data_IF_456556644290
#
_entry.id   IF_456556644290
#
_cell.length_a   1.000
_cell.length_b   1.000
_cell.length_c   1.000
_cell.angle_alpha   90.00
_cell.angle_beta   90.00
_cell.angle_gamma   90.00
#
_symmetry.space_group_name_H-M   'P 1'
#
loop_
_entity.id
_entity.type
_entity.pdbx_description
1 polymer ?
#
# COMPACT_ATOMS: atom_id res chain seq x y z
N UNK A 1 -50.19 23.38 -11.42
CA UNK A 1 -49.96 23.78 -9.97
C UNK A 1 -51.02 23.31 -9.14
N UNK A 2 -49.87 22.63 -8.40
CA UNK A 2 -50.64 21.84 -7.06
C UNK A 2 -49.69 22.30 -5.77
N UNK A 3 -49.86 22.79 -5.12
CA UNK A 3 -49.20 22.88 -3.77
C UNK A 3 -48.51 21.97 -2.79
N UNK A 4 -47.28 22.49 -2.61
CA UNK A 4 -46.69 21.86 -0.99
C UNK A 4 -47.26 22.25 0.33
N UNK A 5 -46.88 21.56 1.20
CA UNK A 5 -46.98 22.00 2.57
C UNK A 5 -47.35 20.87 3.56
N UNK A 6 -46.21 20.20 4.02
CA UNK A 6 -45.48 20.62 5.80
C UNK A 6 -46.71 19.18 6.44
N UNK A 7 -46.03 18.99 7.54
CA UNK A 7 -44.89 18.27 8.14
C UNK A 7 -45.03 17.79 10.02
N UNK A 8 -44.18 17.04 10.15
CA UNK A 8 -44.16 16.68 11.79
C UNK A 8 -45.30 15.79 12.11
N UNK A 9 -44.40 14.20 12.29
CA UNK A 9 -44.68 13.53 13.77
C UNK A 9 -43.31 13.01 14.42
N UNK A 10 -43.14 14.18 15.63
CA UNK A 10 -43.31 13.93 16.99
C UNK A 10 -42.89 12.65 17.57
N UNK A 11 -42.24 12.92 18.39
CA UNK A 11 -40.74 12.13 19.13
C UNK A 11 -40.92 11.28 19.54
N UNK A 12 -40.11 10.36 20.05
CA UNK A 12 -40.14 9.32 21.38
C UNK A 12 -38.41 9.58 22.17
N UNK A 13 -38.44 10.42 23.27
CA UNK A 13 -37.33 10.75 24.42
C UNK A 13 -37.30 9.54 24.99
N UNK A 14 -36.47 8.32 25.58
CA UNK A 14 -36.71 8.09 26.66
C UNK A 14 -35.54 7.73 27.22
N UNK A 15 -35.47 8.26 28.42
CA UNK A 15 -34.72 8.78 29.38
C UNK A 15 -35.02 7.41 30.60
N UNK A 16 -34.13 6.84 31.18
CA UNK A 16 -33.82 6.15 32.35
C UNK A 16 -33.13 5.20 32.44
N UNK A 17 -31.67 4.95 33.65
CA UNK A 17 -31.59 5.39 34.53
C UNK A 17 -30.34 4.83 35.12
N UNK A 18 -29.43 5.41 35.81
CA UNK A 18 -28.20 4.98 36.55
C UNK A 18 -28.83 4.25 37.36
N UNK A 19 -27.23 3.39 37.37
CA UNK A 19 -26.84 2.54 39.16
C UNK A 19 -25.40 2.23 39.23
N UNK A 20 -25.28 2.44 40.33
CA UNK A 20 -23.63 2.29 41.02
C UNK A 20 -22.95 1.71 40.68
N UNK A 21 -21.45 2.15 40.62
CA UNK A 21 -20.00 1.71 41.73
C UNK A 21 -20.39 -0.04 42.54
N UNK A 22 -19.51 -0.39 41.54
CA UNK A 22 -18.48 -1.76 42.39
C UNK A 22 -17.28 -1.34 42.27
N UNK A 23 -16.33 -1.62 43.21
CA UNK A 23 -14.79 -2.04 42.91
C UNK A 23 -14.23 -2.84 43.75
N UNK A 24 -13.46 -3.44 42.76
CA UNK A 24 -12.49 -3.74 43.35
C UNK A 24 -12.31 -5.64 43.35
N UNK A 25 -11.37 -6.76 43.22
CA UNK A 25 -9.83 -6.08 43.53
C UNK A 25 -8.76 -6.83 42.33
N UNK A 26 -7.85 -6.40 42.18
CA UNK A 26 -7.06 -6.38 41.53
C UNK A 26 -6.24 -7.87 41.84
N UNK A 27 -5.28 -8.85 40.98
CA UNK A 27 -4.93 -10.00 41.15
C UNK A 27 -3.60 -9.30 41.72
N UNK A 28 -3.17 -10.05 43.04
CA UNK A 28 -1.88 -9.79 43.39
C UNK A 28 -0.54 -10.14 42.55
N UNK A 29 0.47 -8.99 42.67
CA UNK A 29 1.75 -9.69 42.35
C UNK A 29 2.54 -10.21 43.19
N UNK A 30 2.76 -11.54 43.36
CA UNK A 30 4.25 -11.98 43.87
C UNK A 30 4.95 -12.12 42.99
N UNK A 31 6.40 -11.94 42.50
CA UNK A 31 7.41 -12.30 43.85
C UNK A 31 8.80 -10.95 43.24
N UNK A 32 9.26 -10.22 44.37
CA UNK A 32 10.70 -10.42 44.48
C UNK A 32 11.47 -11.26 44.32
N UNK A 33 12.20 -11.79 43.71
CA UNK A 33 13.78 -12.42 43.84
C UNK A 33 14.82 -11.21 43.53
N UNK A 34 15.17 -11.16 45.01
CA UNK A 34 16.22 -10.54 45.41
C UNK A 34 17.44 -11.84 45.06
N UNK A 35 18.53 -11.62 44.05
CA UNK A 35 19.32 -12.82 43.38
C UNK A 35 20.38 -11.93 42.88
N UNK A 36 21.60 -12.26 43.70
CA UNK A 36 23.35 -11.59 43.49
C UNK A 36 23.26 -11.09 42.16
N UNK A 37 24.67 -9.91 42.33
CA UNK A 37 25.25 -9.67 41.19
C UNK A 37 26.64 -10.61 40.68
N UNK A 38 26.68 -10.67 39.47
CA UNK A 38 27.17 -11.50 38.83
C UNK A 38 26.85 -12.49 37.51
N UNK A 39 26.54 -12.20 36.40
CA UNK A 39 27.40 -12.96 35.39
C UNK A 39 26.59 -12.27 34.41
N UNK A 40 27.65 -12.92 32.99
CA UNK A 40 27.30 -11.45 31.78
C UNK A 40 26.81 -12.60 31.59
N UNK A 41 25.03 -12.93 31.56
CA UNK A 41 24.43 -13.17 30.16
C UNK A 41 24.41 -12.11 28.73
N UNK A 42 25.14 -12.28 28.03
CA UNK A 42 25.17 -11.88 26.63
C UNK A 42 23.53 -11.89 26.35
N UNK A 43 23.16 -10.37 25.71
CA UNK A 43 21.94 -9.82 25.38
C UNK A 43 21.71 -11.48 24.02
N UNK A 44 21.13 -12.27 24.29
CA UNK A 44 20.35 -12.69 23.03
C UNK A 44 19.79 -12.04 22.41
N UNK A 45 20.18 -11.20 21.45
CA UNK A 45 20.09 -10.61 20.60
C UNK A 45 19.37 -11.33 19.71
N UNK A 46 17.59 -11.87 19.46
CA UNK A 46 17.06 -13.18 18.40
C UNK A 46 17.21 -11.90 17.51
N UNK A 47 17.90 -12.57 16.12
CA UNK A 47 18.31 -11.61 14.79
C UNK A 47 16.81 -11.16 14.45
N UNK A 48 16.46 -9.94 14.07
CA UNK A 48 16.01 -9.16 13.81
C UNK A 48 14.81 -9.41 12.64
N UNK A 49 13.57 -9.29 12.90
CA UNK A 49 12.47 -8.43 11.90
C UNK A 49 12.62 -7.48 12.52
N UNK A 50 13.16 -6.60 12.66
CA UNK A 50 13.16 -4.82 12.72
C UNK A 50 12.70 -4.10 11.47
N UNK A 51 11.77 -3.80 12.00
CA UNK A 51 11.31 -2.32 10.98
C UNK A 51 12.07 -1.51 10.31
N UNK A 52 12.83 -1.48 9.11
CA UNK A 52 13.22 -0.21 8.70
C UNK A 52 12.47 1.02 8.34
N UNK A 53 12.43 2.38 8.46
CA UNK A 53 12.00 3.29 8.33
C UNK A 53 12.19 3.12 6.78
N UNK A 54 11.49 3.95 6.08
CA UNK A 54 11.08 4.55 4.29
C UNK A 54 11.24 5.95 4.21
N UNK A 55 12.08 6.84 4.31
CA UNK A 55 12.62 8.01 3.94
C UNK A 55 11.85 8.70 3.17
N UNK A 56 11.39 7.96 1.43
CA UNK A 56 10.45 8.50 0.60
C UNK A 56 11.02 7.55 -0.41
N UNK A 57 11.29 7.88 -1.82
CA UNK A 57 11.54 7.88 -2.68
C UNK A 57 10.47 7.89 -4.07
N UNK A 58 10.35 7.00 -5.18
CA UNK A 58 9.22 6.74 -6.19
C UNK A 58 9.48 5.86 -6.47
N UNK A 59 7.71 5.66 -7.17
CA UNK A 59 7.14 4.30 -8.23
C UNK A 59 6.72 4.30 -8.94
N UNK A 60 7.38 4.08 -9.94
CA UNK A 60 6.89 3.98 -11.44
C UNK A 60 6.04 3.17 -11.59
N UNK A 61 4.82 2.94 -11.91
CA UNK A 61 3.50 2.02 -12.26
C UNK A 61 3.25 2.34 -13.96
N UNK A 62 3.86 1.10 -14.72
CA UNK A 62 3.77 1.07 -16.00
C UNK A 62 2.78 0.09 -16.64
N UNK A 63 1.17 0.57 -17.48
CA UNK A 63 0.09 -0.45 -18.34
C UNK A 63 1.15 -1.03 -18.54
N UNK A 64 0.86 -2.60 -18.10
CA UNK A 64 1.51 -3.46 -19.64
C UNK A 64 1.33 -3.52 -21.03
N UNK A 65 2.41 -3.68 -21.95
CA UNK A 65 1.99 -3.30 -23.38
C UNK A 65 0.15 -4.16 -23.92
N UNK A 66 0.07 -5.53 -23.52
CA UNK A 66 -1.60 -6.02 -23.90
C UNK A 66 -2.34 -5.16 -23.03
N UNK A 67 -2.11 -5.00 -21.90
CA UNK A 67 -3.28 -4.11 -21.30
C UNK A 67 -3.16 -2.95 -21.76
N UNK A 68 -2.10 -2.31 -22.22
CA UNK A 68 -1.98 -0.85 -22.93
C UNK A 68 -2.79 -0.80 -24.41
N UNK A 69 -2.55 -1.80 -25.10
CA UNK A 69 -3.27 -2.21 -26.12
C UNK A 69 -4.52 -2.43 -26.20
N UNK A 70 -5.22 -3.09 -25.05
CA UNK A 70 -6.81 -3.44 -24.86
C UNK A 70 -7.93 -2.40 -24.51
N UNK A 71 -6.70 -1.41 -23.83
CA UNK A 71 -7.15 0.07 -23.11
C UNK A 71 -7.01 0.84 -24.34
N UNK A 72 -6.72 0.78 -24.77
CA UNK A 72 -6.73 1.68 -26.38
C UNK A 72 -7.65 1.21 -27.44
N UNK A 73 -7.74 -0.20 -27.34
CA UNK A 73 -8.96 -0.41 -28.56
C UNK A 73 -10.29 -0.77 -27.74
N UNK A 74 -10.52 -0.19 -26.71
CA UNK A 74 -11.74 0.22 -26.12
C UNK A 74 -11.70 1.95 -25.61
N UNK A 75 -11.15 2.53 -26.19
CA UNK A 75 -11.11 3.75 -25.77
C UNK A 75 -11.05 4.87 -24.62
N UNK A 76 -10.07 3.74 -24.29
CA UNK A 76 -9.78 3.97 -23.07
C UNK A 76 -8.60 4.83 -22.77
N UNK A 77 -8.12 5.96 -21.96
CA UNK A 77 -6.68 6.31 -22.25
C UNK A 77 -6.32 6.51 -20.35
N UNK A 78 -5.81 6.72 -20.10
CA UNK A 78 -4.71 6.86 -18.90
C UNK A 78 -4.19 8.44 -18.84
N UNK A 79 -5.00 8.95 -17.64
CA UNK A 79 -4.23 10.14 -17.18
C UNK A 79 -3.62 10.68 -16.10
N UNK A 80 -2.18 11.30 -15.26
CA UNK A 80 -2.24 11.32 -14.16
C UNK A 80 -3.44 12.64 -13.21
N UNK A 81 -3.35 11.73 -11.86
CA UNK A 81 -4.21 12.51 -10.69
C UNK A 81 -3.36 13.15 -10.02
N UNK A 82 -3.55 14.55 -9.83
CA UNK A 82 -2.65 15.52 -8.96
C UNK A 82 -3.39 15.44 -7.52
N UNK A 83 -2.13 15.80 -6.11
CA UNK A 83 -2.91 15.92 -5.22
C UNK A 83 -4.43 16.45 -4.46
N UNK A 84 -4.59 17.29 -5.35
CA UNK A 84 -5.82 17.93 -5.36
C UNK A 84 -7.23 16.95 -5.81
N UNK A 85 -6.94 16.36 -6.84
CA UNK A 85 -7.31 15.04 -7.05
C UNK A 85 -7.85 15.44 -8.79
N UNK A 86 -7.48 16.48 -9.07
CA UNK A 86 -7.76 16.87 -10.09
C UNK A 86 -6.89 16.15 -11.63
N UNK A 87 -7.68 15.93 -12.55
CA UNK A 87 -7.12 14.88 -14.06
C UNK A 87 -6.23 16.05 -14.79
N UNK A 88 -4.84 15.49 -14.85
CA UNK A 88 -3.81 16.58 -15.77
C UNK A 88 -4.69 16.49 -17.22
N UNK A 89 -4.54 17.70 -17.54
CA UNK A 89 -4.94 18.05 -18.61
C UNK A 89 -4.15 17.33 -19.75
N UNK A 90 -2.89 16.92 -19.34
CA UNK A 90 -1.39 16.69 -20.05
C UNK A 90 -2.02 14.57 -20.57
N UNK A 91 -2.78 14.30 -21.36
CA UNK A 91 -3.20 13.16 -21.60
C UNK A 91 -2.44 12.21 -22.16
N UNK A 92 -2.19 10.89 -21.03
CA UNK A 92 -1.07 10.39 -20.77
C UNK A 92 -1.37 9.29 -22.14
N UNK A 93 -0.66 9.03 -23.22
CA UNK A 93 -0.19 8.11 -24.35
C UNK A 93 0.19 6.86 -24.11
N UNK A 94 0.97 6.31 -22.57
CA UNK A 94 0.78 5.19 -22.43
C UNK A 94 2.61 4.65 -21.62
N UNK A 95 3.33 5.07 -21.05
CA UNK A 95 4.70 4.41 -20.67
C UNK A 95 4.46 4.61 -19.02
N UNK A 96 3.56 4.81 -18.06
CA UNK A 96 2.84 4.74 -16.71
C UNK A 96 3.05 5.93 -15.83
N UNK A 97 2.74 5.97 -14.76
CA UNK A 97 2.65 6.79 -14.07
C UNK A 97 3.74 7.13 -12.66
N UNK A 98 3.89 7.90 -12.01
CA UNK A 98 5.22 8.04 -11.65
C UNK A 98 4.96 8.48 -10.10
N UNK A 99 4.80 7.76 -8.77
CA UNK A 99 4.36 8.27 -7.85
C UNK A 99 5.40 8.70 -6.59
N UNK A 100 5.34 9.47 -5.54
CA UNK A 100 6.42 9.59 -4.69
C UNK A 100 5.98 8.91 -3.90
N UNK A 101 7.06 7.95 -3.02
CA UNK A 101 6.97 7.48 -1.49
C UNK A 101 7.17 8.24 -0.64
N UNK A 102 6.32 8.50 0.81
CA UNK A 102 6.39 9.34 1.75
C UNK A 102 6.72 8.82 2.76
N UNK A 103 6.31 7.56 2.64
CA UNK A 103 6.81 6.39 3.97
C UNK A 103 6.42 5.27 3.71
N UNK A 104 6.44 4.40 5.11
CA UNK A 104 6.28 3.00 5.59
C UNK A 104 7.60 2.64 6.62
N UNK A 105 7.01 1.57 6.33
CA UNK A 105 8.40 0.70 6.62
C UNK A 105 8.82 -0.76 6.27
N UNK A 106 9.85 -1.67 6.10
CA UNK A 106 10.32 -2.45 5.24
C UNK A 106 10.59 -3.36 6.38
N UNK A 107 10.55 -4.55 5.93
CA UNK A 107 10.87 -6.02 7.00
C UNK A 107 11.43 -6.85 6.26
N UNK A 108 11.81 -7.74 6.75
CA UNK A 108 12.59 -9.07 6.02
C UNK A 108 11.54 -10.29 6.79
N UNK A 109 10.23 -10.47 5.69
CA UNK A 109 9.71 -11.70 6.54
C UNK A 109 10.15 -13.17 5.79
N UNK A 110 10.44 -13.94 6.08
CA UNK A 110 10.81 -15.33 5.82
C UNK A 110 11.64 -15.27 4.68
N UNK A 111 12.80 -14.60 4.55
CA UNK A 111 13.88 -14.23 3.41
C UNK A 111 12.94 -13.52 2.31
N UNK A 112 11.83 -13.10 2.26
CA UNK A 112 11.14 -11.86 1.55
C UNK A 112 11.01 -10.76 2.29
N UNK A 113 11.19 -9.61 0.88
CA UNK A 113 10.40 -8.04 1.49
C UNK A 113 9.39 -8.22 1.80
N UNK A 114 8.89 -7.33 3.27
CA UNK A 114 7.69 -7.25 4.11
C UNK A 114 7.87 -5.92 4.03
N UNK A 115 6.51 -5.58 5.24
CA UNK A 115 6.45 -4.06 5.60
C UNK A 115 5.08 -3.48 4.64
N UNK A 116 5.23 -2.04 4.63
CA UNK A 116 4.47 -1.54 4.31
C UNK A 116 5.38 -0.37 3.55
N UNK A 117 4.89 0.39 2.04
CA UNK A 117 5.10 1.19 1.12
C UNK A 117 3.85 2.11 1.12
N UNK A 118 3.75 3.79 1.57
CA UNK A 118 2.66 4.59 1.64
C UNK A 118 3.06 5.30 0.33
N UNK A 119 2.00 5.68 -0.68
CA UNK A 119 2.73 6.68 -1.86
C UNK A 119 1.99 8.02 -1.29
N UNK A 120 2.18 9.22 -1.94
CA UNK A 120 1.66 10.05 -2.09
C UNK A 120 0.37 10.41 -1.97
N UNK A 121 -0.68 11.57 -2.37
CA UNK A 121 -1.94 11.50 -3.00
C UNK A 121 -2.05 12.03 -4.50
N UNK A 122 -0.95 11.68 -4.74
CA UNK A 122 -1.03 11.34 -6.21
C UNK A 122 -1.69 10.05 -7.14
N UNK A 123 -2.19 10.32 -7.95
CA UNK A 123 -2.62 9.03 -8.76
C UNK A 123 -3.11 8.81 -10.00
N UNK A 124 -3.81 8.20 -10.95
CA UNK A 124 -4.11 7.83 -12.06
C UNK A 124 -5.75 7.65 -12.40
N UNK A 125 -6.15 8.65 -13.70
CA UNK A 125 -7.55 8.56 -13.88
C UNK A 125 -7.51 7.20 -14.90
N UNK A 126 -8.56 6.51 -15.45
CA UNK A 126 -8.89 5.74 -16.73
C UNK A 126 -10.19 6.21 -16.68
N UNK A 127 -9.94 6.64 -18.41
CA UNK A 127 -10.97 7.72 -19.12
C UNK A 127 -11.77 7.04 -20.40
N UNK A 128 -12.45 6.69 -20.11
CA UNK A 128 -13.64 5.90 -21.55
C UNK A 128 -14.24 6.58 -22.08
N UNK A 129 -13.27 7.09 -23.51
CA UNK A 129 -14.09 8.37 -24.05
C UNK A 129 -15.54 7.63 -25.15
N UNK A 130 -15.56 6.39 -25.32
CA UNK A 130 -16.58 5.46 -25.54
C UNK A 130 -17.68 5.92 -24.83
N UNK A 131 -18.05 5.50 -23.65
CA UNK A 131 -18.85 5.82 -22.78
C UNK A 131 -19.15 6.99 -21.95
N UNK A 132 -18.07 7.68 -22.07
CA UNK A 132 -17.78 8.67 -21.29
C UNK A 132 -17.86 8.76 -20.03
N UNK A 133 -17.48 7.19 -19.33
CA UNK A 133 -17.14 7.77 -18.05
C UNK A 133 -15.56 7.68 -17.37
N UNK A 134 -15.38 7.47 -16.26
CA UNK A 134 -14.19 8.23 -16.05
C UNK A 134 -14.15 7.32 -14.07
N UNK A 135 -12.95 6.96 -13.69
CA UNK A 135 -12.37 6.27 -12.31
C UNK A 135 -11.02 6.80 -12.25
N UNK A 136 -11.00 7.33 -10.95
CA UNK A 136 -9.50 7.77 -10.12
C UNK A 136 -9.42 6.77 -9.26
N UNK A 137 -8.09 6.89 -9.51
CA UNK A 137 -7.61 5.70 -8.39
C UNK A 137 -6.11 6.42 -7.86
N UNK A 138 -6.24 6.35 -6.27
CA UNK A 138 -5.56 7.18 -5.58
C UNK A 138 -5.08 6.60 -4.12
N UNK A 139 -4.68 7.43 -3.48
CA UNK A 139 -4.39 6.33 -2.11
C UNK A 139 -4.04 5.72 -2.07
N UNK A 140 -2.38 5.26 -2.87
CA UNK A 140 -1.66 4.16 -3.05
C UNK A 140 -1.21 3.37 -1.79
N UNK A 141 -1.36 2.44 -1.00
CA UNK A 141 -0.53 2.01 0.15
C UNK A 141 0.36 -0.09 -0.71
N UNK A 142 1.16 0.05 -0.74
CA UNK A 142 1.60 -1.34 -0.97
C UNK A 142 2.09 -2.10 0.75
N UNK A 143 1.30 -3.25 0.53
CA UNK A 143 1.17 -3.87 1.46
C UNK A 143 2.44 -5.11 0.89
N UNK A 144 3.55 -4.99 1.53
CA UNK A 144 4.57 -5.61 1.41
C UNK A 144 4.70 -6.81 1.82
N UNK A 145 4.06 -7.44 3.09
CA UNK A 145 3.86 -8.35 3.68
C UNK A 145 2.94 -9.51 2.82
N UNK A 146 2.02 -8.87 2.53
CA UNK A 146 0.95 -9.57 1.74
C UNK A 146 1.08 -10.03 0.64
N UNK A 147 1.81 -8.68 -0.24
CA UNK A 147 2.34 -8.66 -1.71
C UNK A 147 1.37 -8.69 -2.27
N UNK A 148 0.31 -7.20 -2.01
CA UNK A 148 -0.94 -6.86 -2.24
C UNK A 148 -0.47 -4.88 -2.83
N UNK A 149 -1.34 -4.53 -3.63
CA UNK A 149 -1.21 -2.83 -3.84
C UNK A 149 -3.18 -2.40 -3.76
N UNK A 150 -2.90 -2.01 -2.96
CA UNK A 150 -4.46 -1.51 -2.39
C UNK A 150 -4.31 0.14 -2.79
N UNK A 151 -5.47 0.40 -2.95
CA UNK A 151 -5.63 2.19 -3.59
C UNK A 151 -7.78 2.39 -3.66
N UNK A 152 -7.62 3.61 -3.31
CA UNK A 152 -9.24 3.88 -3.39
C UNK A 152 -9.24 4.14 -4.73
N UNK A 153 -10.48 3.44 -4.82
CA UNK A 153 -11.25 3.83 -6.52
C UNK A 153 -12.48 4.76 -6.32
N UNK A 154 -12.53 5.78 -6.85
CA UNK A 154 -12.98 7.09 -7.23
C UNK A 154 -12.93 7.82 -5.38
N UNK A 155 -13.78 8.77 -4.76
CA UNK A 155 -13.76 8.98 -3.39
C UNK A 155 -14.55 8.16 -2.02
N UNK A 156 -14.51 6.70 -2.48
CA UNK A 156 -14.88 5.70 -1.95
C UNK A 156 -13.75 4.57 -0.91
N UNK A 157 -14.44 3.29 -0.87
CA UNK A 157 -13.38 2.68 0.28
C UNK A 157 -12.37 1.84 -0.67
N UNK A 158 -11.53 1.94 0.29
CA UNK A 158 -9.55 1.13 -0.29
C UNK A 158 -10.48 -0.11 -0.97
N UNK A 159 -10.07 -0.42 -1.97
CA UNK A 159 -9.76 -1.96 -2.38
C UNK A 159 -8.29 -2.53 -2.88
N UNK A 160 -8.56 -3.74 -2.71
CA UNK A 160 -6.60 -4.44 -3.30
C UNK A 160 -7.11 -4.30 -3.95
N UNK A 161 -6.33 -3.75 -5.35
CA UNK A 161 -6.42 -3.53 -6.96
C UNK A 161 -5.91 -5.07 -7.17
N UNK A 162 -4.61 -5.51 -7.04
CA UNK A 162 -4.21 -6.50 -7.40
C UNK A 162 -2.75 -6.89 -6.41
N UNK A 163 -2.28 -8.21 -6.98
CA UNK A 163 -0.94 -9.04 -6.05
C UNK A 163 -0.27 -8.95 -6.71
N UNK A 164 0.91 -9.23 -6.17
CA UNK A 164 2.62 -9.06 -6.61
C UNK A 164 2.85 -10.07 -5.83
N UNK A 165 4.20 -10.73 -6.55
CA UNK A 165 4.99 -11.73 -5.69
C UNK A 165 6.29 -11.06 -5.23
N UNK A 166 6.15 -10.82 -3.75
CA UNK A 166 7.31 -10.61 -3.00
C UNK A 166 8.84 -11.00 -3.13
N UNK A 167 9.31 -10.53 -3.97
CA UNK A 167 10.74 -10.24 -4.07
C UNK A 167 11.50 -10.75 -2.70
N UNK A 168 12.68 -11.27 -2.89
CA UNK A 168 13.89 -11.91 -2.05
C UNK A 168 14.21 -11.11 -1.19
N UNK A 169 14.26 -10.43 0.24
CA UNK A 169 14.98 -9.19 0.67
C UNK A 169 16.38 -9.12 0.59
N UNK A 170 17.60 -10.51 0.22
CA UNK A 170 18.57 -10.02 -0.17
C UNK A 170 19.16 -9.74 -1.84
N UNK A 171 18.38 -9.46 -2.64
CA UNK A 171 18.25 -9.28 -3.63
C UNK A 171 17.18 -8.12 -4.26
N UNK A 172 16.39 -7.48 -3.09
CA UNK A 172 16.02 -6.03 -3.14
C UNK A 172 16.40 -4.95 -2.43
N UNK A 173 17.67 -5.57 -0.94
CA UNK A 173 17.67 -4.26 -0.65
C UNK A 173 19.29 -3.78 -0.99
N UNK A 174 19.52 -2.68 -1.12
CA UNK A 174 20.95 -2.48 -1.44
C UNK A 174 21.52 -1.87 -0.16
N UNK A 175 22.67 -2.54 0.41
CA UNK A 175 22.20 -2.35 2.25
C UNK A 175 23.36 -1.02 1.71
N UNK A 176 24.03 -0.69 1.02
CA UNK A 176 25.57 -0.04 0.80
C UNK A 176 24.56 1.56 -0.03
N UNK A 177 23.99 1.43 -0.71
CA UNK A 177 22.91 2.96 -1.14
C UNK A 177 22.38 2.98 -0.11
N UNK A 178 21.92 1.97 1.10
CA UNK A 178 20.20 2.15 1.34
C UNK A 178 18.73 2.36 1.10
N UNK A 179 18.71 1.48 -0.15
CA UNK A 179 17.62 1.32 -0.96
C UNK A 179 17.20 0.17 -1.34
N UNK A 180 16.08 0.38 -0.94
CA UNK A 180 14.76 -0.71 -1.48
C UNK A 180 14.32 -0.70 -2.87
N UNK A 181 14.73 -1.09 -3.76
CA UNK A 181 14.80 -1.81 -5.52
C UNK A 181 13.76 -3.15 -5.45
N UNK A 182 12.39 -2.55 -6.16
CA UNK A 182 11.64 -3.85 -6.35
C UNK A 182 11.24 -3.93 -8.04
N UNK A 183 11.45 -4.89 -8.67
CA UNK A 183 10.71 -4.50 -10.34
C UNK A 183 9.28 -5.78 -10.14
N UNK A 184 8.68 -4.95 -9.99
CA UNK A 184 7.45 -6.37 -9.51
C UNK A 184 6.41 -6.34 -11.01
N UNK A 185 5.55 -7.15 -11.17
CA UNK A 185 4.54 -7.20 -11.94
C UNK A 185 3.43 -7.71 -10.97
N UNK A 186 2.12 -6.45 -10.91
CA UNK A 186 0.75 -6.68 -10.48
C UNK A 186 -0.32 -7.35 -11.29
N UNK A 187 -1.24 -8.25 -11.19
CA UNK A 187 -2.23 -8.84 -11.51
C UNK A 187 -3.66 -8.24 -10.57
N UNK A 188 -4.65 -8.04 -11.44
CA UNK A 188 -5.66 -7.57 -10.96
C UNK A 188 -6.70 -8.44 -9.96
N UNK A 189 -7.18 -7.82 -8.85
CA UNK A 189 -8.09 -9.07 -7.92
C UNK A 189 -8.94 -8.70 -8.74
N UNK A 190 -9.87 -10.00 -8.26
CA UNK A 190 -11.39 -9.91 -8.94
C UNK A 190 -12.39 -8.59 -8.81
N UNK A 191 -12.21 -8.88 -7.31
CA UNK A 191 -13.12 -7.45 -6.74
C UNK A 191 -12.88 -5.94 -7.41
N UNK A 192 -11.32 -5.87 -7.93
CA UNK A 192 -11.08 -4.62 -8.46
C UNK A 192 -11.48 -4.89 -10.25
N UNK A 193 -11.13 -6.10 -10.73
CA UNK A 193 -11.40 -6.15 -12.09
C UNK A 193 -13.06 -5.75 -12.11
N UNK A 194 -13.59 -6.33 -11.31
CA UNK A 194 -15.50 -6.10 -11.44
C UNK A 194 -15.59 -4.86 -11.61
N UNK A 195 -14.87 -3.93 -10.52
CA UNK A 195 -14.97 -2.55 -10.19
C UNK A 195 -14.94 -1.58 -11.22
N UNK A 196 -13.69 -2.03 -11.94
CA UNK A 196 -13.16 -1.02 -12.56
C UNK A 196 -13.98 -1.24 -14.52
N UNK A 197 -14.20 -2.50 -14.29
CA UNK A 197 -15.01 -2.56 -15.60
C UNK A 197 -16.68 -1.84 -15.52
N UNK A 198 -16.95 -1.95 -14.43
CA UNK A 198 -17.95 -1.58 -13.88
C UNK A 198 -18.23 0.32 -14.06
N UNK A 199 -17.24 0.73 -13.47
CA UNK A 199 -16.64 1.85 -13.32
C UNK A 199 -16.43 2.56 -15.09
N UNK A 200 -15.71 1.71 -16.06
CA UNK A 200 -15.32 2.14 -17.25
C UNK A 200 -16.72 1.49 -18.07
N UNK A 201 -17.62 0.89 -17.68
CA UNK A 201 -17.87 -0.26 -18.63
C UNK A 201 -17.58 -0.73 -19.84
N UNK A 202 -16.59 -1.56 -19.46
CA UNK A 202 -15.98 -2.34 -20.15
C UNK A 202 -15.52 -3.65 -19.69
N UNK A 203 -14.98 -4.78 -20.31
CA UNK A 203 -14.85 -6.22 -19.86
C UNK A 203 -13.06 -6.20 -19.81
N UNK A 204 -12.67 -5.39 -20.47
CA UNK A 204 -10.60 -5.21 -20.18
C UNK A 204 -9.96 -6.07 -18.96
N UNK A 205 -10.51 -6.05 -18.03
CA UNK A 205 -10.20 -6.15 -16.46
C UNK A 205 -10.59 -7.78 -16.55
N UNK A 206 -9.77 -8.70 -16.55
CA UNK A 206 -9.64 -10.04 -15.97
C UNK A 206 -9.24 -10.83 -14.57
N UNK A 207 -9.84 -11.03 -13.77
CA UNK A 207 -9.03 -12.06 -12.40
C UNK A 207 -8.13 -12.18 -13.22
N UNK A 208 -6.68 -12.22 -11.95
CA UNK A 208 -5.24 -12.67 -12.41
C UNK A 208 -4.71 -11.99 -13.62
N UNK A 209 -5.31 -11.35 -14.53
CA UNK A 209 -5.02 -10.53 -15.65
C UNK A 209 -3.92 -9.31 -15.13
N UNK A 210 -3.09 -9.04 -16.36
CA UNK A 210 -1.78 -7.86 -16.10
C UNK A 210 -2.90 -6.95 -15.61
N UNK A 211 -2.46 -6.24 -14.46
CA UNK A 211 -2.73 -4.84 -14.06
C UNK A 211 -1.41 -3.53 -14.32
N UNK A 212 -0.55 -3.97 -13.56
CA UNK A 212 0.73 -2.43 -13.80
C UNK A 212 1.91 -3.87 -13.85
N UNK A 213 2.78 -2.98 -14.24
CA UNK A 213 4.28 -3.07 -13.35
C UNK A 213 4.91 -1.95 -12.91
N UNK A 214 5.11 -2.71 -11.58
CA UNK A 214 5.44 -1.39 -10.44
C UNK A 214 7.33 -1.45 -10.36
N UNK A 215 8.07 -0.25 -10.72
CA UNK A 215 9.07 -0.10 -10.60
C UNK A 215 9.79 0.80 -9.38
N UNK A 216 10.14 0.61 -8.74
CA UNK A 216 10.28 1.29 -7.01
C UNK A 216 11.24 1.37 -6.37
N UNK A 217 12.10 2.51 -6.47
CA UNK A 217 13.40 2.87 -5.62
C UNK A 217 12.92 3.66 -4.23
N UNK A 218 12.82 3.05 -3.60
CA UNK A 218 12.44 3.68 -1.72
C UNK A 218 13.87 3.70 -0.82
N UNK A 219 14.49 4.48 -0.32
CA UNK A 219 15.00 5.05 0.45
C UNK A 219 15.11 4.83 1.95
N UNK A 220 15.57 4.00 2.23
CA UNK A 220 15.49 3.28 3.76
C UNK A 220 16.49 3.85 4.85
N UNK A 221 16.21 4.49 6.06
CA UNK A 221 16.61 4.94 6.86
C UNK A 221 18.73 4.47 6.97
N UNK A 222 19.19 5.62 6.60
CA UNK A 222 20.75 4.93 6.32
C UNK A 222 21.16 4.98 7.60
N UNK A 223 20.86 5.70 8.83
CA UNK A 223 21.27 5.40 10.31
C UNK A 223 20.92 3.88 10.53
N UNK A 224 20.42 3.12 10.28
CA UNK A 224 20.05 1.63 10.08
C UNK A 224 20.80 0.98 9.84
N UNK A 225 21.63 -0.04 10.80
CA UNK A 225 22.49 -1.47 9.91
C UNK A 225 21.66 -2.16 9.18
N UNK A 226 21.47 -2.33 8.17
CA UNK A 226 20.26 -2.92 7.01
C UNK A 226 20.39 -4.27 7.10
N UNK A 227 21.78 -4.47 7.24
CA UNK A 227 21.81 -6.39 7.25
C UNK A 227 21.98 -6.47 8.75
N UNK A 228 22.10 -5.86 9.91
CA UNK A 228 21.57 -6.66 11.02
C UNK A 228 19.83 -6.64 11.38
N UNK A 229 19.36 -5.01 10.91
CA UNK A 229 17.88 -5.07 11.38
C UNK A 229 17.11 -6.03 10.18
N UNK A 230 17.57 -6.75 9.12
CA UNK A 230 16.11 -6.98 7.89
C UNK A 230 17.28 -8.42 8.35
N UNK A 231 18.09 -9.27 8.85
CA UNK A 231 18.79 -10.07 8.97
C UNK A 231 19.58 -10.92 7.34
N UNK A 232 20.01 -9.95 6.94
CA UNK A 232 20.01 -10.28 5.36
C UNK A 232 21.85 -11.01 5.55
N UNK A 233 21.42 -12.37 4.60
CA UNK A 233 22.51 -12.93 4.42
C UNK A 233 23.51 -12.63 3.85
N UNK A 234 25.15 -12.46 4.19
CA UNK A 234 25.81 -11.77 3.39
C UNK A 234 25.99 -12.49 2.30
N UNK A 235 26.43 -11.50 0.76
CA UNK A 235 27.35 -11.38 -0.02
C UNK A 235 28.11 -10.88 -0.37
N UNK A 236 29.55 -10.69 -0.44
CA UNK A 236 30.06 -9.22 -0.61
C UNK A 236 29.57 -9.34 -2.08
N UNK A 237 29.37 -7.91 -2.73
CA UNK A 237 29.42 -7.08 -3.48
C UNK A 237 30.86 -7.16 -3.88
N UNK A 238 30.72 -8.29 -5.01
CA UNK A 238 32.17 -8.34 -6.03
C UNK A 238 32.38 -7.32 -7.03
N UNK A 239 33.13 -6.55 -6.50
CA UNK A 239 33.97 -5.30 -6.70
C UNK A 239 34.80 -6.22 -7.97
N UNK A 240 34.36 -5.61 -9.08
CA UNK A 240 34.95 -6.44 -10.38
C UNK A 240 36.26 -4.73 -10.39
N UNK A 241 37.20 -5.30 -10.47
CA UNK A 241 38.55 -4.19 -10.33
C UNK A 241 39.09 -3.75 -12.13
#
# INVERSE_FOLDING_TARGET
MRARLRLLATAAVLALTSTLLAAAPAPASPSAVAGSPGDRTATGRRAGNTEVPVEGGTARFDAPPTLLAALKDHGVTIADVDADGRISQHHYTGAGVSLDIEGGAVTNSGGKVGGELRFADTGLALLNSRTGKAVKISDFVGDLSQGTLRAGLDRGADVTLGTFTRPAANASVDTDAAMLRMNTSITVTAVAAAKLNAALGTKIFTTGGPLLHARIDARLDPSVDLRTALNLSGRPARREA
#
